data_IF_399827057496
#
_entry.id   IF_399827057496
#
_cell.length_a   1.000
_cell.length_b   1.000
_cell.length_c   1.000
_cell.angle_alpha   90.00
_cell.angle_beta   90.00
_cell.angle_gamma   90.00
#
_symmetry.space_group_name_H-M   'P 1'
#
loop_
_entity.id
_entity.type
_entity.pdbx_description
1 polymer ?
#
# COMPACT_ATOMS: atom_id res chain seq x y z
N UNK A 1 -5.64 -16.84 -2.25
CA UNK A 1 -6.54 -15.31 -2.50
C UNK A 1 -7.99 -15.30 -2.40
N UNK A 2 -8.57 -14.15 -2.14
CA UNK A 2 -10.14 -14.03 -1.54
C UNK A 2 -11.01 -13.70 -3.00
N UNK A 3 -11.92 -14.04 -2.81
CA UNK A 3 -13.03 -13.70 -3.60
C UNK A 3 -13.42 -12.03 -4.21
N UNK A 4 -13.73 -11.51 -3.15
CA UNK A 4 -13.33 -9.59 -3.74
C UNK A 4 -11.96 -9.14 -3.79
N UNK A 5 -10.91 -9.85 -3.72
CA UNK A 5 -9.52 -9.63 -4.40
C UNK A 5 -9.76 -9.84 -6.30
N UNK A 6 -10.39 -11.25 -6.45
CA UNK A 6 -10.55 -11.43 -7.92
C UNK A 6 -11.51 -10.76 -8.48
N UNK A 7 -12.83 -10.27 -7.71
CA UNK A 7 -13.78 -9.44 -8.36
C UNK A 7 -13.43 -8.07 -8.55
N UNK A 8 -12.44 -7.45 -7.75
CA UNK A 8 -11.61 -6.33 -7.99
C UNK A 8 -10.80 -6.02 -9.33
N UNK A 9 -10.47 -7.20 -9.31
CA UNK A 9 -9.25 -7.63 -10.16
C UNK A 9 -9.43 -7.55 -11.75
N UNK A 10 -10.81 -8.59 -11.94
CA UNK A 10 -11.88 -8.50 -12.99
C UNK A 10 -12.58 -7.44 -13.39
N UNK A 11 -12.27 -6.20 -12.89
CA UNK A 11 -13.43 -4.72 -12.95
C UNK A 11 -11.99 -4.01 -13.73
N UNK A 12 -12.48 -4.14 -15.11
CA UNK A 12 -11.59 -3.70 -16.09
C UNK A 12 -11.53 -2.06 -15.95
N UNK A 13 -12.34 -1.31 -15.12
CA UNK A 13 -12.28 0.18 -15.23
C UNK A 13 -11.80 0.45 -13.47
N UNK A 14 -11.39 1.76 -13.81
CA UNK A 14 -10.69 2.58 -13.05
C UNK A 14 -11.78 2.67 -11.80
N UNK A 15 -12.39 1.92 -11.17
CA UNK A 15 -13.59 2.10 -9.96
C UNK A 15 -12.66 2.17 -8.55
N UNK A 16 -12.80 3.34 -8.03
CA UNK A 16 -12.07 3.58 -6.79
C UNK A 16 -12.40 2.04 -5.87
N UNK A 17 -11.27 1.32 -5.22
CA UNK A 17 -11.21 0.54 -4.23
C UNK A 17 -12.31 0.49 -2.83
N UNK A 18 -12.81 1.69 -3.00
CA UNK A 18 -13.82 2.59 -1.54
C UNK A 18 -14.94 2.20 -2.18
N UNK A 19 -15.62 2.81 -3.95
CA UNK A 19 -16.61 2.57 -4.20
C UNK A 19 -16.92 0.80 -4.19
N UNK A 20 -16.22 -0.01 -4.75
CA UNK A 20 -15.95 -1.27 -4.48
C UNK A 20 -16.40 -1.96 -3.51
N UNK A 21 -15.89 -1.59 -2.11
CA UNK A 21 -16.19 -1.92 -0.79
C UNK A 21 -17.53 -1.15 -0.35
N UNK A 22 -17.47 -0.37 -0.56
CA UNK A 22 -18.63 0.55 -0.41
C UNK A 22 -20.22 -0.41 -0.71
N UNK A 23 -19.71 -0.99 -2.09
CA UNK A 23 -21.11 -2.15 -2.66
C UNK A 23 -21.20 -3.50 -1.92
N UNK A 24 -19.46 -3.98 -1.85
CA UNK A 24 -19.94 -4.99 -0.67
C UNK A 24 -20.68 -5.23 0.75
N UNK A 25 -19.84 -3.85 1.19
CA UNK A 25 -20.44 -3.83 2.26
C UNK A 25 -22.30 -3.64 2.99
N UNK A 26 -22.58 -2.55 1.84
CA UNK A 26 -23.99 -2.02 1.62
C UNK A 26 -24.87 -3.43 1.35
N UNK A 27 -24.47 -4.71 0.35
CA UNK A 27 -25.16 -5.34 -0.49
C UNK A 27 -24.74 -6.75 0.88
N UNK A 28 -23.93 -6.73 2.10
CA UNK A 28 -24.21 -7.87 3.12
C UNK A 28 -24.81 -7.21 3.96
N UNK A 29 -25.29 -5.83 4.47
CA UNK A 29 -25.90 -5.32 5.48
C UNK A 29 -27.30 -5.65 4.92
N UNK A 30 -27.78 -5.32 4.01
CA UNK A 30 -28.91 -5.42 3.34
C UNK A 30 -29.73 -7.28 3.46
N UNK A 31 -28.83 -8.02 3.86
CA UNK A 31 -29.16 -9.33 3.69
C UNK A 31 -28.30 -9.92 5.00
N UNK A 32 -28.27 -8.65 5.98
CA UNK A 32 -27.64 -9.29 7.55
C UNK A 32 -28.48 -8.22 8.34
N UNK A 33 -29.45 -7.50 8.17
CA UNK A 33 -30.16 -6.65 9.12
C UNK A 33 -29.40 -6.50 10.60
N UNK A 34 -29.53 -7.85 11.48
CA UNK A 34 -29.27 -8.17 12.44
C UNK A 34 -27.97 -7.84 12.35
N UNK A 35 -26.80 -7.37 11.85
CA UNK A 35 -25.73 -7.58 11.83
C UNK A 35 -25.59 -6.07 11.84
N UNK A 36 -26.47 -5.15 10.75
CA UNK A 36 -26.52 -3.54 10.53
C UNK A 36 -27.02 -2.83 11.83
N UNK A 37 -27.90 -3.46 13.06
CA UNK A 37 -28.31 -2.89 13.69
C UNK A 37 -27.55 -3.41 15.20
N UNK A 38 -27.10 -4.57 14.97
CA UNK A 38 -26.25 -4.78 16.58
C UNK A 38 -25.14 -3.55 15.99
N UNK A 39 -24.52 -3.62 14.89
CA UNK A 39 -23.15 -2.72 15.12
C UNK A 39 -23.58 -1.22 15.27
N UNK A 40 -24.88 -0.77 14.92
CA UNK A 40 -25.38 0.82 15.04
C UNK A 40 -25.36 0.68 16.44
N UNK A 41 -26.43 -0.13 17.41
CA UNK A 41 -26.38 -0.36 18.94
C UNK A 41 -25.06 -0.18 19.66
N UNK A 42 -24.25 -1.22 18.86
CA UNK A 42 -23.24 -0.75 19.96
C UNK A 42 -22.57 0.16 19.97
N UNK A 43 -22.09 0.75 18.51
CA UNK A 43 -21.88 2.14 18.62
C UNK A 43 -22.29 3.69 18.99
N UNK A 44 -23.86 3.03 20.12
CA UNK A 44 -24.76 3.88 20.38
C UNK A 44 -25.46 4.85 19.16
N UNK A 45 -25.48 4.61 18.35
CA UNK A 45 -26.07 5.15 17.20
C UNK A 45 -27.38 5.31 17.04
N UNK A 46 -28.27 4.01 16.93
CA UNK A 46 -29.51 4.22 17.12
C UNK A 46 -29.92 3.30 18.76
N UNK A 47 -31.00 3.77 18.98
CA UNK A 47 -31.65 3.36 19.88
C UNK A 47 -32.35 1.41 20.27
N UNK A 48 -32.97 1.15 21.23
CA UNK A 48 -33.73 -0.17 20.86
C UNK A 48 -34.84 -0.22 20.22
N UNK A 49 -35.24 0.85 19.37
CA UNK A 49 -36.19 0.36 18.65
C UNK A 49 -36.37 -0.48 17.77
N UNK A 50 -38.20 -0.97 17.34
CA UNK A 50 -37.95 -1.93 16.75
C UNK A 50 -38.22 -1.74 15.54
N UNK A 51 -37.37 -1.45 14.30
CA UNK A 51 -37.63 -1.34 12.85
C UNK A 51 -38.08 -2.38 12.52
N UNK A 52 -39.27 -1.88 11.59
CA UNK A 52 -40.27 -2.85 10.57
C UNK A 52 -39.79 -2.78 9.24
N UNK A 53 -39.04 -1.68 8.96
CA UNK A 53 -38.37 -1.65 7.81
C UNK A 53 -37.02 -1.40 7.42
N UNK A 54 -35.78 -1.59 6.58
CA UNK A 54 -34.67 -1.48 6.70
C UNK A 54 -34.46 -1.41 4.94
N UNK A 55 -34.25 -0.23 4.58
CA UNK A 55 -33.48 0.34 3.32
C UNK A 55 -32.61 0.45 2.76
N UNK A 56 -31.26 -0.02 2.55
CA UNK A 56 -30.29 0.59 1.94
C UNK A 56 -30.00 0.57 0.69
N UNK A 57 -29.21 2.11 0.32
CA UNK A 57 -28.94 2.33 -1.30
C UNK A 57 -27.53 3.00 -1.21
N UNK A 58 -26.52 2.64 -2.18
CA UNK A 58 -26.02 3.20 -3.18
C UNK A 58 -25.29 4.21 -3.28
N UNK A 59 -24.40 4.88 -3.31
CA UNK A 59 -24.14 5.29 -4.48
C UNK A 59 -25.17 7.03 -4.98
N UNK A 60 -26.28 7.23 -3.87
CA UNK A 60 -27.22 7.74 -4.10
C UNK A 60 -26.96 9.77 -4.35
N UNK A 61 -27.07 10.08 -5.74
CA UNK A 61 -27.23 11.58 -6.07
C UNK A 61 -28.36 12.02 -5.70
N UNK A 62 -27.66 13.40 -5.08
CA UNK A 62 -28.25 14.34 -4.39
C UNK A 62 -27.92 15.93 -5.15
N UNK A 63 -28.78 16.49 -5.72
CA UNK A 63 -28.85 17.76 -6.12
C UNK A 63 -28.48 18.96 -5.61
N UNK A 64 -27.52 19.80 -5.41
CA UNK A 64 -27.01 20.82 -4.80
C UNK A 64 -28.58 21.78 -4.13
N UNK A 65 -28.18 21.54 -2.97
CA UNK A 65 -28.53 23.21 -1.85
C UNK A 65 -28.27 24.61 -2.30
N UNK A 66 -29.25 25.25 -2.65
CA UNK A 66 -28.73 26.76 -3.44
C UNK A 66 -27.69 27.26 -2.17
N UNK A 67 -27.17 26.39 -0.87
CA UNK A 67 -25.52 27.05 -0.77
C UNK A 67 -24.72 26.35 -1.05
N UNK A 68 -24.81 25.42 -2.03
CA UNK A 68 -23.56 24.30 -2.06
C UNK A 68 -23.82 24.80 -3.96
N UNK A 69 -22.44 24.70 -4.39
CA UNK A 69 -22.08 24.75 -6.10
C UNK A 69 -21.95 23.57 -7.10
N UNK A 70 -21.87 22.20 -6.26
CA UNK A 70 -21.89 21.28 -6.58
C UNK A 70 -22.93 19.55 -6.30
N UNK A 71 -23.49 18.91 -7.13
CA UNK A 71 -24.25 17.95 -6.43
C UNK A 71 -23.12 16.51 -5.32
N UNK A 72 -23.87 15.92 -5.05
CA UNK A 72 -23.69 15.65 -3.92
C UNK A 72 -24.12 13.95 -3.73
N UNK A 73 -22.92 13.10 -4.10
CA UNK A 73 -23.20 11.50 -4.18
C UNK A 73 -23.14 10.75 -2.77
N UNK A 74 -23.88 10.02 -2.47
CA UNK A 74 -23.59 9.76 -1.21
C UNK A 74 -23.29 8.24 -0.94
N UNK A 75 -22.38 8.22 -0.26
CA UNK A 75 -21.70 6.61 -0.23
C UNK A 75 -22.85 5.40 -0.03
N UNK A 76 -23.28 5.33 1.05
CA UNK A 76 -24.54 4.43 1.70
C UNK A 76 -25.53 5.32 2.19
N UNK A 77 -26.27 4.90 2.19
CA UNK A 77 -27.95 5.58 2.75
C UNK A 77 -28.81 4.50 3.49
N UNK A 78 -28.75 4.72 5.03
CA UNK A 78 -29.65 3.54 5.21
C UNK A 78 -31.01 3.93 5.77
N UNK A 79 -31.84 3.68 5.75
CA UNK A 79 -33.42 4.26 6.88
C UNK A 79 -33.70 3.36 7.07
N UNK A 80 -34.45 3.76 8.09
CA UNK A 80 -34.80 2.94 9.60
C UNK A 80 -36.29 3.43 9.42
N UNK A 81 -37.02 2.46 9.53
CA UNK A 81 -38.83 2.57 9.69
C UNK A 81 -39.50 2.22 11.08
N UNK A 82 -40.05 2.50 11.87
CA UNK A 82 -40.53 1.95 12.78
C UNK A 82 -42.05 1.85 12.46
N UNK A 83 -42.52 2.29 11.31
CA UNK A 83 -44.10 2.49 10.78
C UNK A 83 -44.47 3.70 11.03
N UNK A 84 -44.15 4.47 12.17
CA UNK A 84 -44.17 5.79 12.35
C UNK A 84 -43.50 6.92 12.49
N UNK A 85 -41.97 6.92 12.24
CA UNK A 85 -41.17 6.93 12.52
C UNK A 85 -40.18 6.13 11.82
N UNK A 86 -39.38 7.50 11.15
CA UNK A 86 -37.82 7.21 10.18
C UNK A 86 -36.55 8.41 10.57
N UNK A 87 -35.72 6.87 10.60
CA UNK A 87 -34.41 7.41 10.74
C UNK A 87 -33.54 7.23 9.51
N UNK A 88 -32.83 8.06 9.30
CA UNK A 88 -31.70 8.41 7.96
C UNK A 88 -30.31 8.53 8.42
N UNK A 89 -29.75 7.09 8.15
CA UNK A 89 -28.16 7.53 8.43
C UNK A 89 -27.40 7.22 6.79
N UNK A 90 -26.58 8.37 6.78
CA UNK A 90 -25.44 8.64 5.51
C UNK A 90 -24.21 8.07 6.25
N UNK A 91 -23.95 7.79 5.57
CA UNK A 91 -22.76 6.78 6.01
C UNK A 91 -21.33 7.41 4.30
N UNK A 92 -20.20 8.45 4.83
CA UNK A 92 -19.65 8.57 3.87
C UNK A 92 -18.11 7.59 4.40
N UNK A 93 -17.61 6.61 3.13
CA UNK A 93 -16.93 5.97 3.28
C UNK A 93 -15.60 6.38 2.84
N UNK A 94 -14.03 6.38 3.59
CA UNK A 94 -12.72 6.62 2.94
C UNK A 94 -12.22 5.51 3.19
N UNK A 95 -11.26 5.11 2.07
CA UNK A 95 -10.17 3.88 2.11
C UNK A 95 -8.26 4.08 1.57
N UNK A 96 -7.77 5.47 2.23
CA UNK A 96 -6.94 6.18 1.78
C UNK A 96 -6.82 7.38 0.34
N UNK A 97 -8.27 7.78 0.43
CA UNK A 97 -8.36 9.32 0.25
C UNK A 97 -8.58 10.18 1.49
N UNK A 98 -8.44 11.22 1.22
CA UNK A 98 -9.24 12.58 2.15
C UNK A 98 -10.65 12.49 1.64
N UNK A 99 -11.85 12.70 2.35
CA UNK A 99 -12.78 13.56 1.89
C UNK A 99 -12.45 15.13 0.94
N UNK A 100 -13.50 14.54 -0.14
CA UNK A 100 -13.98 16.11 -0.94
C UNK A 100 -14.56 17.33 0.02
N UNK A 101 -13.88 18.47 -0.93
CA UNK A 101 -14.17 20.49 -0.36
C UNK A 101 -15.29 20.13 0.58
N UNK A 102 -15.44 20.33 1.84
CA UNK A 102 -16.91 20.52 2.23
C UNK A 102 -18.20 19.34 2.38
N UNK A 103 -17.16 18.00 2.28
CA UNK A 103 -18.26 16.92 1.54
C UNK A 103 -19.39 16.48 2.60
N UNK A 104 -18.68 16.47 3.99
CA UNK A 104 -19.42 16.10 5.20
C UNK A 104 -20.25 17.62 5.24
N UNK A 105 -19.98 18.39 5.55
CA UNK A 105 -21.19 19.77 5.53
C UNK A 105 -22.40 19.15 4.49
N UNK A 106 -21.81 19.32 3.34
CA UNK A 106 -23.17 19.42 2.30
C UNK A 106 -23.78 18.37 2.68
N UNK A 107 -23.53 17.12 3.24
CA UNK A 107 -24.38 16.03 3.95
C UNK A 107 -24.97 16.02 4.78
N UNK A 108 -24.47 16.77 5.90
CA UNK A 108 -25.01 17.70 7.33
C UNK A 108 -26.38 18.91 6.53
N UNK A 109 -25.99 19.28 5.57
CA UNK A 109 -26.94 20.47 5.13
C UNK A 109 -28.44 19.32 4.42
N UNK A 110 -28.08 18.84 3.52
CA UNK A 110 -29.01 17.42 2.83
C UNK A 110 -29.89 17.04 3.85
N UNK A 111 -29.15 16.31 4.76
CA UNK A 111 -29.69 15.57 5.99
C UNK A 111 -30.81 16.40 7.30
N UNK A 112 -30.27 17.64 7.50
CA UNK A 112 -30.90 18.34 7.97
C UNK A 112 -32.62 18.98 7.27
N UNK A 113 -32.01 19.34 5.85
CA UNK A 113 -33.27 19.28 4.84
C UNK A 113 -34.44 18.28 4.42
N UNK A 114 -34.33 17.18 5.08
CA UNK A 114 -34.89 15.99 4.52
C UNK A 114 -36.09 16.20 5.79
N UNK A 115 -37.86 16.05 5.24
CA UNK A 115 -39.07 16.01 5.93
C UNK A 115 -39.30 14.77 6.14
N UNK A 116 -39.72 14.89 7.63
CA UNK A 116 -40.49 13.76 8.34
C UNK A 116 -39.22 12.81 8.89
N UNK A 117 -38.35 13.25 9.34
CA UNK A 117 -37.24 12.77 10.29
C UNK A 117 -37.30 12.56 10.85
N UNK A 118 -37.36 11.68 12.01
CA UNK A 118 -36.85 11.22 13.33
C UNK A 118 -35.81 11.67 13.66
N UNK A 119 -34.83 10.80 13.53
CA UNK A 119 -33.27 10.89 13.71
C UNK A 119 -32.59 11.16 12.29
N UNK A 120 -31.53 12.18 12.25
CA UNK A 120 -30.73 13.14 10.99
C UNK A 120 -29.23 12.33 11.55
N UNK A 121 -28.65 11.45 10.90
CA UNK A 121 -27.26 10.83 11.34
C UNK A 121 -26.57 10.76 10.48
N UNK A 122 -25.23 10.88 10.78
CA UNK A 122 -24.21 11.47 9.16
C UNK A 122 -23.17 10.50 10.21
N UNK A 123 -22.42 9.39 9.67
CA UNK A 123 -21.37 8.45 10.11
C UNK A 123 -20.55 8.67 9.11
N UNK A 124 -19.14 9.15 9.59
CA UNK A 124 -17.88 9.01 8.43
C UNK A 124 -17.16 8.24 9.16
N UNK A 125 -16.73 6.86 8.15
CA UNK A 125 -15.88 5.78 8.45
C UNK A 125 -14.52 5.91 7.36
N UNK A 126 -13.40 5.94 8.44
CA UNK A 126 -12.24 5.90 7.38
C UNK A 126 -11.55 4.40 7.92
N UNK A 127 -10.62 4.39 6.54
CA UNK A 127 -9.27 3.16 7.45
C UNK A 127 -8.33 3.53 7.93
N UNK A 128 -7.49 5.24 7.47
CA UNK A 128 -7.15 6.12 8.39
C UNK A 128 -7.41 6.74 9.48
N UNK A 129 -6.16 6.92 10.37
CA UNK A 129 -6.57 7.99 11.40
C UNK A 129 -6.59 9.47 11.11
N UNK A 130 -7.91 10.04 10.74
CA UNK A 130 -8.70 11.18 10.20
C UNK A 130 -9.19 11.45 10.95
N UNK A 131 -9.12 12.19 11.75
CA UNK A 131 -10.01 12.94 12.77
C UNK A 131 -10.53 14.27 12.49
N UNK A 132 -12.30 14.57 12.29
CA UNK A 132 -12.62 15.51 11.84
C UNK A 132 -13.54 16.69 13.20
N UNK A 133 -12.79 16.98 13.99
CA UNK A 133 -12.96 17.88 14.91
C UNK A 133 -13.68 19.50 14.43
N UNK A 134 -13.82 19.73 12.69
CA UNK A 134 -13.97 20.70 12.87
C UNK A 134 -15.44 20.97 12.05
N UNK A 135 -16.03 19.71 11.70
CA UNK A 135 -17.57 19.21 11.58
C UNK A 135 -17.73 19.16 12.78
N UNK A 136 -17.60 19.30 13.98
CA UNK A 136 -18.38 18.81 15.30
C UNK A 136 -19.03 20.50 15.10
N UNK A 137 -18.39 21.34 14.71
CA UNK A 137 -19.10 22.86 15.42
C UNK A 137 -20.21 22.99 14.44
N UNK A 138 -19.71 23.06 13.05
CA UNK A 138 -20.77 23.28 12.22
C UNK A 138 -22.41 21.95 12.02
N UNK A 139 -22.36 21.01 12.04
CA UNK A 139 -23.18 20.24 12.00
C UNK A 139 -23.90 20.05 13.62
N UNK A 140 -23.81 20.54 14.36
CA UNK A 140 -23.89 20.60 15.93
C UNK A 140 -25.07 22.50 16.10
N UNK A 141 -24.78 22.99 15.18
CA UNK A 141 -25.69 24.34 14.97
C UNK A 141 -26.76 24.19 13.77
N UNK A 142 -26.90 23.27 13.11
CA UNK A 142 -28.22 23.21 12.00
C UNK A 142 -29.57 22.59 12.72
N UNK A 143 -30.19 23.10 12.44
CA UNK A 143 -31.60 22.99 12.88
C UNK A 143 -32.58 22.44 11.71
N UNK A 144 -33.46 21.25 11.16
CA UNK A 144 -33.02 20.31 12.39
C UNK A 144 -31.78 19.63 12.86
N UNK A 145 -31.55 18.88 14.04
CA UNK A 145 -30.12 19.09 14.41
C UNK A 145 -29.71 17.49 13.62
N UNK A 146 -28.59 17.46 13.08
CA UNK A 146 -27.90 16.44 12.96
C UNK A 146 -26.99 15.67 14.10
N UNK A 147 -27.08 14.29 13.97
CA UNK A 147 -26.34 13.55 15.07
C UNK A 147 -24.74 13.17 14.31
N UNK A 148 -23.13 13.74 14.28
CA UNK A 148 -22.54 13.08 13.72
C UNK A 148 -21.51 11.99 14.81
N UNK A 149 -21.16 11.01 13.45
CA UNK A 149 -20.39 10.12 14.04
C UNK A 149 -19.12 10.04 13.52
N UNK A 150 -18.00 9.61 13.83
CA UNK A 150 -16.81 9.27 13.34
C UNK A 150 -16.17 8.29 14.17
N UNK A 151 -16.08 6.72 12.79
CA UNK A 151 -15.62 6.08 13.13
C UNK A 151 -14.39 5.60 11.87
N UNK A 152 -13.65 4.11 12.51
CA UNK A 152 -12.80 3.81 11.60
C UNK A 152 -13.04 2.18 11.19
N UNK A 153 -12.54 2.09 10.12
CA UNK A 153 -12.97 0.27 9.36
C UNK A 153 -12.99 -0.81 10.35
N UNK A 154 -11.74 -0.36 11.31
CA UNK A 154 -11.69 -1.63 11.98
C UNK A 154 -12.26 -1.92 13.34
N UNK A 155 -13.44 -0.85 13.41
CA UNK A 155 -13.99 -0.78 14.49
C UNK A 155 -15.43 -1.69 13.92
N UNK A 156 -15.85 -1.84 12.51
CA UNK A 156 -16.51 -2.42 12.17
C UNK A 156 -15.77 -3.35 11.67
N UNK A 157 -14.59 -4.11 11.53
CA UNK A 157 -13.69 -5.41 11.43
C UNK A 157 -14.22 -5.62 12.27
N UNK A 158 -13.81 -5.13 14.03
CA UNK A 158 -13.86 -5.82 15.22
C UNK A 158 -15.34 -6.38 15.67
N UNK A 159 -16.37 -6.19 15.18
CA UNK A 159 -17.82 -6.30 15.28
C UNK A 159 -17.88 -7.24 13.93
N UNK A 160 -17.37 -7.28 12.69
CA UNK A 160 -17.63 -8.76 12.51
C UNK A 160 -17.38 -9.62 12.15
N UNK A 161 -15.92 -9.50 12.81
CA UNK A 161 -15.61 -10.89 13.45
C UNK A 161 -16.31 -12.06 14.68
N UNK A 162 -17.27 -11.35 15.24
CA UNK A 162 -18.11 -11.99 16.13
C UNK A 162 -19.22 -12.79 15.11
N UNK A 163 -19.51 -12.42 13.87
CA UNK A 163 -19.98 -12.95 12.86
C UNK A 163 -19.04 -14.06 11.56
N UNK A 164 -18.47 -14.24 12.22
CA UNK A 164 -17.11 -15.13 10.92
C UNK A 164 -18.00 -16.23 11.06
N UNK A 165 -18.85 -16.98 10.59
CA UNK A 165 -19.68 -18.09 10.28
C UNK A 165 -20.24 -17.49 8.99
N UNK A 166 -20.06 -16.51 8.90
CA UNK A 166 -21.01 -15.68 7.43
C UNK A 166 -19.85 -15.69 6.30
N UNK A 167 -20.41 -16.57 5.07
CA UNK A 167 -19.06 -16.69 4.33
C UNK A 167 -18.79 -15.24 3.64
N UNK A 168 -19.55 -14.36 3.42
CA UNK A 168 -19.85 -13.27 2.68
C UNK A 168 -18.89 -12.09 4.16
N UNK A 169 -19.36 -12.16 5.14
CA UNK A 169 -18.22 -11.85 6.19
C UNK A 169 -16.98 -12.01 6.92
N UNK A 170 -16.29 -13.58 6.05
CA UNK A 170 -15.45 -14.20 6.36
C UNK A 170 -14.76 -13.05 4.69
N UNK A 171 -14.98 -13.38 3.60
CA UNK A 171 -14.26 -12.63 2.64
C UNK A 171 -14.06 -11.16 3.24
N UNK A 172 -15.04 -10.47 3.73
CA UNK A 172 -15.07 -8.81 3.94
C UNK A 172 -14.10 -8.98 5.25
N UNK A 173 -13.96 -9.74 5.97
CA UNK A 173 -12.55 -9.58 6.80
C UNK A 173 -11.56 -9.89 6.70
N UNK A 174 -11.75 -10.69 5.18
CA UNK A 174 -9.96 -11.20 4.60
C UNK A 174 -9.89 -9.74 3.65
N UNK A 175 -10.77 -9.25 3.10
CA UNK A 175 -10.67 -7.74 2.24
C UNK A 175 -10.20 -6.99 3.05
N UNK A 176 -10.73 -6.43 4.45
CA UNK A 176 -10.23 -5.49 5.07
C UNK A 176 -8.66 -5.91 5.69
N UNK A 177 -8.67 -6.88 5.83
CA UNK A 177 -7.10 -7.31 6.37
C UNK A 177 -6.26 -6.51 5.17
N UNK A 178 -6.45 -6.99 4.06
CA UNK A 178 -5.24 -7.01 2.90
C UNK A 178 -5.09 -5.64 2.79
N UNK A 179 -6.09 -4.76 3.19
CA UNK A 179 -6.70 -3.59 2.48
C UNK A 179 -6.08 -2.52 3.92
N UNK A 180 -5.66 -2.84 5.26
CA UNK A 180 -4.96 -2.20 6.31
C UNK A 180 -6.24 -1.68 7.20
N UNK A 181 -7.42 -2.26 6.84
CA UNK A 181 -8.72 -1.83 7.58
C UNK A 181 -8.68 -2.73 8.88
N UNK A 182 -8.50 -3.48 9.44
CA UNK A 182 -8.31 -4.21 10.73
C UNK A 182 -7.12 -3.48 11.35
N UNK A 183 -6.23 -2.58 11.19
CA UNK A 183 -5.34 -2.09 11.90
C UNK A 183 -5.89 -1.02 12.99
N UNK A 184 -5.59 -1.47 14.55
CA UNK A 184 -6.04 -0.91 15.86
C UNK A 184 -5.45 0.44 15.48
N UNK A 185 -5.73 1.18 16.60
CA UNK A 185 -4.92 2.74 17.14
C UNK A 185 -4.02 2.22 18.35
N UNK A 186 -3.47 0.56 18.96
CA UNK A 186 -2.71 0.18 19.64
C UNK A 186 -1.60 -0.35 18.88
N UNK A 187 -0.46 -0.16 19.01
CA UNK A 187 0.94 -1.00 19.35
C UNK A 187 0.97 -2.37 19.66
N UNK A 188 0.76 -3.64 18.84
CA UNK A 188 0.93 -4.96 19.12
C UNK A 188 2.52 -5.06 19.76
N UNK A 189 2.73 -6.18 20.50
CA UNK A 189 3.90 -6.75 20.63
C UNK A 189 4.94 -6.84 19.37
N UNK A 190 4.17 -7.32 18.60
CA UNK A 190 4.99 -7.47 17.09
C UNK A 190 5.38 -6.20 16.67
N UNK A 191 4.56 -4.92 16.97
CA UNK A 191 5.11 -3.43 16.63
C UNK A 191 6.02 -3.10 17.19
N UNK A 192 5.95 -3.71 18.49
CA UNK A 192 7.10 -2.91 19.58
C UNK A 192 8.33 -3.45 18.89
N UNK A 193 8.53 -5.21 18.99
CA UNK A 193 9.63 -6.12 18.52
C UNK A 193 10.36 -5.45 17.07
N UNK A 194 9.38 -5.38 16.43
CA UNK A 194 9.60 -4.63 14.79
C UNK A 194 10.83 -3.54 15.30
N UNK A 195 10.16 -2.55 15.98
CA UNK A 195 10.72 -0.85 16.33
C UNK A 195 12.20 -1.49 16.74
N UNK A 196 12.13 -2.19 17.90
CA UNK A 196 13.48 -2.50 18.49
C UNK A 196 13.99 -3.01 18.09
N UNK A 197 13.88 -4.19 16.81
CA UNK A 197 14.88 -5.16 16.28
C UNK A 197 15.09 -4.36 14.55
N UNK A 198 14.13 -3.57 14.27
CA UNK A 198 14.39 -3.01 13.31
C UNK A 198 16.38 -2.34 12.18
N UNK A 199 16.41 -1.63 13.14
CA UNK A 199 18.01 -1.04 13.21
C UNK A 199 19.04 -2.35 12.98
N UNK A 200 19.14 -3.29 13.87
CA UNK A 200 19.79 -4.62 14.06
C UNK A 200 19.60 -4.82 12.71
N UNK A 201 18.24 -5.36 12.16
CA UNK A 201 18.21 -6.26 11.06
C UNK A 201 18.64 -5.31 9.47
N UNK A 202 18.42 -3.69 9.21
CA UNK A 202 18.97 -2.97 8.38
C UNK A 202 20.80 -2.90 8.67
N UNK A 203 20.94 -3.53 9.48
CA UNK A 203 22.68 -3.51 9.94
C UNK A 203 23.29 -4.57 9.13
N UNK A 204 22.68 -5.53 9.71
CA UNK A 204 22.86 -6.87 8.88
C UNK A 204 22.66 -6.73 7.11
N UNK A 205 21.70 -6.36 6.58
CA UNK A 205 21.37 -5.98 5.64
C UNK A 205 22.55 -4.94 5.03
N UNK A 206 22.73 -4.28 5.62
CA UNK A 206 23.89 -3.89 5.59
C UNK A 206 25.45 -4.14 5.11
N UNK A 207 25.30 -4.93 6.60
CA UNK A 207 26.90 -5.72 6.53
C UNK A 207 26.57 -6.68 5.26
N UNK A 208 25.90 -7.51 4.52
CA UNK A 208 26.00 -7.90 3.20
C UNK A 208 26.23 -7.08 2.13
N UNK A 209 26.02 -6.07 2.44
CA UNK A 209 25.92 -4.96 1.27
C UNK A 209 27.48 -4.05 1.42
N UNK A 210 28.27 -4.76 1.93
CA UNK A 210 29.81 -4.16 2.44
C UNK A 210 30.53 -3.72 1.06
N UNK A 211 31.67 -2.82 1.83
CA UNK A 211 32.80 -2.64 0.88
C UNK A 211 33.42 -3.19 -0.44
N UNK A 212 33.13 -4.30 -0.08
CA UNK A 212 33.81 -5.33 -1.05
C UNK A 212 32.96 -5.59 -2.05
N UNK A 213 31.75 -6.10 -1.95
CA UNK A 213 30.51 -5.98 -2.53
C UNK A 213 30.05 -4.56 -3.87
N UNK A 214 30.19 -3.74 -3.02
CA UNK A 214 30.19 -2.37 -3.63
C UNK A 214 30.96 -2.21 -4.56
N UNK A 215 32.48 -2.20 -4.20
CA UNK A 215 33.72 -2.30 -5.28
C UNK A 215 33.55 -3.25 -6.52
N UNK A 216 32.85 -3.93 -6.43
CA UNK A 216 33.00 -5.36 -7.31
C UNK A 216 31.37 -4.93 -8.12
N UNK A 217 30.36 -4.56 -7.37
CA UNK A 217 29.55 -3.49 -8.19
C UNK A 217 29.94 -2.55 -9.29
N UNK A 218 30.09 -1.52 -8.49
CA UNK A 218 31.08 -0.42 -8.92
C UNK A 218 32.18 -0.48 -10.30
N UNK A 219 33.14 -1.41 -10.02
CA UNK A 219 33.71 -2.41 -11.11
C UNK A 219 33.23 -2.66 -12.16
N UNK A 220 32.11 -3.63 -12.34
CA UNK A 220 31.52 -3.67 -13.08
C UNK A 220 30.17 -2.88 -13.83
N UNK A 221 29.40 -2.11 -13.20
CA UNK A 221 28.87 -1.24 -13.61
C UNK A 221 28.96 0.18 -13.54
N UNK A 222 29.98 0.92 -13.02
CA UNK A 222 30.23 1.96 -13.17
C UNK A 222 30.05 3.00 -11.56
N UNK A 223 28.81 2.87 -11.20
CA UNK A 223 27.89 3.51 -10.31
C UNK A 223 27.51 2.49 -9.30
N UNK A 224 27.87 3.33 -7.58
CA UNK A 224 27.29 3.07 -6.71
C UNK A 224 26.59 3.53 -6.52
N UNK A 225 25.14 3.95 -6.03
CA UNK A 225 23.65 4.95 -5.58
C UNK A 225 22.91 3.69 -4.14
N UNK A 226 23.60 4.31 -3.03
CA UNK A 226 23.52 3.76 -1.70
C UNK A 226 22.72 4.32 -0.84
N UNK A 227 22.74 4.09 0.51
CA UNK A 227 22.18 4.70 1.68
C UNK A 227 20.75 5.12 2.06
N UNK A 228 20.76 6.90 2.24
CA UNK A 228 19.23 7.31 1.88
C UNK A 228 18.52 7.16 0.45
N UNK A 229 19.29 6.90 -0.04
CA UNK A 229 18.33 6.34 -1.64
C UNK A 229 18.24 5.09 -1.62
N UNK A 230 18.53 4.14 -0.94
CA UNK A 230 17.93 2.29 -0.48
C UNK A 230 17.15 2.87 0.41
N UNK A 231 17.37 3.96 1.20
CA UNK A 231 15.84 3.58 2.08
C UNK A 231 14.64 4.41 1.49
N UNK A 232 14.96 5.13 0.73
CA UNK A 232 13.67 5.69 -0.01
C UNK A 232 13.25 4.23 -0.78
N UNK A 233 13.87 3.50 -1.80
CA UNK A 233 13.33 2.25 -2.34
C UNK A 233 12.46 1.48 -1.32
N UNK A 234 13.15 1.39 -0.09
CA UNK A 234 12.16 0.37 0.53
C UNK A 234 10.89 0.94 1.26
N UNK A 235 10.98 2.29 1.57
CA UNK A 235 9.82 2.74 1.56
C UNK A 235 8.86 3.10 1.21
N UNK A 236 9.16 3.20 -0.37
CA UNK A 236 8.07 3.30 -1.62
C UNK A 236 7.38 2.17 -2.29
N UNK A 237 8.47 0.76 -2.60
CA UNK A 237 8.77 -0.01 -3.75
C UNK A 237 9.07 -1.18 -2.77
N UNK A 238 9.37 -1.51 -1.39
CA UNK A 238 9.29 -2.50 -0.60
C UNK A 238 11.10 -3.38 -1.05
N UNK A 239 11.81 -2.27 -1.44
CA UNK A 239 13.28 -2.56 -2.29
C UNK A 239 14.06 -2.46 -0.91
N UNK A 240 15.33 -2.80 -0.64
CA UNK A 240 16.46 -2.17 -0.20
C UNK A 240 17.69 -2.55 -0.96
N UNK A 241 18.57 -2.21 -1.39
CA UNK A 241 19.44 -2.37 -3.16
C UNK A 241 20.52 -1.18 -2.58
N UNK A 242 21.59 -1.60 -3.26
CA UNK A 242 22.41 -0.69 -3.97
C UNK A 242 22.42 -0.44 -4.96
N UNK A 243 22.44 0.49 -6.14
CA UNK A 243 21.72 0.71 -7.93
C UNK A 243 22.81 1.16 -8.11
N UNK A 244 22.64 1.12 -9.90
CA UNK A 244 23.50 2.37 -10.49
C UNK A 244 22.12 2.46 -11.62
N UNK A 245 22.36 3.85 -12.44
CA UNK A 245 21.60 3.67 -13.70
C UNK A 245 22.04 4.31 -14.96
N UNK A 246 21.81 3.50 -16.25
CA UNK A 246 22.39 3.51 -17.43
C UNK A 246 22.17 4.52 -18.37
N UNK A 247 20.57 4.77 -18.15
CA UNK A 247 19.92 5.84 -18.89
C UNK A 247 19.20 6.46 -17.68
N UNK A 248 19.38 7.43 -17.04
CA UNK A 248 19.02 8.05 -15.98
C UNK A 248 17.90 6.95 -15.57
N UNK A 249 16.74 7.65 -15.30
CA UNK A 249 15.59 6.61 -14.75
C UNK A 249 14.63 5.42 -15.79
N UNK A 250 15.36 4.92 -16.53
CA UNK A 250 14.45 4.31 -17.59
C UNK A 250 15.45 3.20 -18.51
N UNK A 251 16.52 2.90 -17.77
CA UNK A 251 17.24 1.90 -17.74
C UNK A 251 18.20 2.00 -16.13
N UNK A 252 18.16 0.82 -15.59
CA UNK A 252 19.32 0.86 -14.47
C UNK A 252 19.52 -0.91 -13.48
N UNK A 253 20.38 -0.82 -12.62
CA UNK A 253 20.26 -2.49 -12.53
C UNK A 253 20.57 -1.79 -11.20
N UNK A 254 19.59 -3.14 -9.93
CA UNK A 254 20.14 -2.92 -8.68
C UNK A 254 20.44 -4.86 -7.87
N UNK A 255 20.96 -4.46 -7.02
CA UNK A 255 21.48 -5.59 -5.78
C UNK A 255 21.07 -5.14 -4.68
N UNK A 256 20.54 -6.49 -4.14
CA UNK A 256 19.66 -6.14 -2.82
C UNK A 256 18.70 -7.39 -2.62
N UNK A 257 18.10 -6.43 -1.65
CA UNK A 257 16.39 -7.55 -1.17
C UNK A 257 15.66 -6.72 -2.12
N UNK A 258 15.08 -7.55 -2.12
CA UNK A 258 13.41 -7.51 -2.66
C UNK A 258 12.35 -8.33 -2.02
N UNK A 259 11.41 -7.66 -2.69
CA UNK A 259 9.66 -8.38 -1.71
C UNK A 259 10.01 -8.04 -0.27
N UNK A 260 9.89 -7.42 0.42
CA UNK A 260 10.27 -7.01 1.99
C UNK A 260 9.57 -6.31 2.99
N UNK A 261 8.04 -6.74 2.64
CA UNK A 261 6.43 -6.45 2.92
C UNK A 261 5.65 -7.32 2.25
N UNK A 262 6.23 -8.69 2.53
CA UNK A 262 4.92 -9.63 1.30
C UNK A 262 3.71 -9.20 2.33
N UNK A 263 2.79 -9.73 1.05
CA UNK A 263 1.48 -9.38 1.67
C UNK A 263 0.74 -10.71 2.44
N UNK A 264 1.59 -12.00 2.72
CA UNK A 264 1.84 -13.13 3.20
C UNK A 264 2.82 -13.03 4.12
N UNK A 265 2.43 -13.58 5.58
CA UNK A 265 4.12 -13.88 6.34
C UNK A 265 4.47 -15.61 5.81
N UNK A 266 4.05 -16.04 5.30
CA UNK A 266 4.82 -17.74 5.08
C UNK A 266 5.31 -17.03 3.48
N UNK A 267 5.45 -15.92 2.95
CA UNK A 267 6.41 -15.57 2.04
C UNK A 267 8.03 -14.87 2.57
N UNK A 268 8.94 -15.18 1.98
CA UNK A 268 10.06 -14.82 2.21
C UNK A 268 10.49 -13.83 1.25
N UNK A 269 11.32 -12.77 1.60
CA UNK A 269 12.24 -11.85 0.70
C UNK A 269 13.04 -12.71 -0.21
N UNK A 270 13.10 -11.75 -1.50
CA UNK A 270 14.05 -12.50 -2.18
C UNK A 270 15.92 -11.45 -2.23
N UNK A 271 16.81 -12.36 -2.65
CA UNK A 271 18.06 -11.62 -2.40
C UNK A 271 18.38 -12.00 -3.94
N UNK A 272 19.14 -10.94 -4.47
CA UNK A 272 19.60 -11.12 -6.06
C UNK A 272 20.00 -9.66 -6.61
N UNK A 273 20.23 -9.49 -7.80
CA UNK A 273 20.10 -8.55 -8.85
C UNK A 273 19.60 -8.55 -9.78
N UNK A 274 18.94 -7.27 -10.51
CA UNK A 274 17.90 -7.22 -11.52
C UNK A 274 18.88 -6.21 -12.73
N UNK A 275 17.78 -6.13 -13.83
CA UNK A 275 17.94 -5.18 -14.71
C UNK A 275 16.66 -4.55 -15.07
N UNK A 276 16.02 -3.45 -15.27
CA UNK A 276 14.62 -2.83 -15.32
C UNK A 276 14.92 -1.59 -16.20
N UNK A 277 13.75 -1.98 -17.30
CA UNK A 277 14.09 -0.78 -18.15
C UNK A 277 12.40 -0.26 -17.96
N UNK A 278 12.40 1.02 -18.11
CA UNK A 278 10.91 2.03 -17.69
C UNK A 278 10.11 1.58 -19.66
N UNK A 279 8.64 1.61 -19.03
CA UNK A 279 7.92 1.21 -20.21
C UNK A 279 7.92 2.87 -21.37
N UNK A 280 8.36 3.81 -20.88
CA UNK A 280 8.36 4.81 -21.55
C UNK A 280 9.73 4.88 -22.54
N UNK A 281 10.58 4.32 -22.35
CA UNK A 281 11.95 4.33 -22.64
C UNK A 281 11.97 3.83 -24.28
N UNK A 282 12.57 4.56 -25.16
CA UNK A 282 12.10 4.28 -26.81
C UNK A 282 13.66 3.06 -26.80
N UNK A 283 14.34 2.66 -26.40
CA UNK A 283 15.04 1.52 -26.76
C UNK A 283 14.51 0.42 -26.10
N UNK A 284 13.57 0.57 -25.35
CA UNK A 284 12.58 -1.02 -24.42
C UNK A 284 12.60 -1.90 -25.44
N UNK A 285 12.01 -1.85 -26.62
CA UNK A 285 11.76 -3.10 -27.36
C UNK A 285 13.32 -3.99 -27.50
N UNK A 286 14.68 -3.17 -27.83
CA UNK A 286 15.61 -4.07 -27.93
C UNK A 286 16.85 -4.46 -26.81
N UNK A 287 16.15 -4.05 -25.26
CA UNK A 287 16.46 -4.24 -24.29
C UNK A 287 15.50 -5.59 -24.04
N UNK A 288 14.14 -5.40 -24.55
CA UNK A 288 13.49 -6.73 -24.12
C UNK A 288 13.65 -7.90 -24.90
N UNK A 289 13.94 -7.82 -26.42
CA UNK A 289 14.66 -8.83 -27.20
C UNK A 289 16.18 -9.42 -26.78
N UNK A 290 16.78 -8.61 -26.07
CA UNK A 290 17.94 -9.26 -25.36
C UNK A 290 17.86 -9.74 -24.22
N UNK A 291 17.04 -9.30 -23.06
CA UNK A 291 16.19 -10.20 -22.13
C UNK A 291 15.73 -11.38 -22.16
N UNK A 292 15.00 -11.55 -23.17
CA UNK A 292 14.43 -12.91 -23.77
C UNK A 292 15.09 -14.08 -24.14
N UNK A 293 16.13 -13.69 -24.64
CA UNK A 293 16.85 -13.96 -25.06
C UNK A 293 18.20 -14.98 -24.08
N UNK A 294 18.32 -13.99 -22.93
CA UNK A 294 19.14 -14.19 -21.78
C UNK A 294 17.86 -15.45 -21.09
N UNK A 295 17.09 -14.95 -21.00
CA UNK A 295 16.19 -16.24 -19.92
C UNK A 295 15.85 -17.66 -21.00
N UNK A 296 16.01 -17.28 -22.57
CA UNK A 296 15.44 -18.81 -23.41
C UNK A 296 16.98 -19.37 -23.29
N UNK A 297 17.85 -18.80 -23.13
CA UNK A 297 19.10 -19.42 -22.77
C UNK A 297 19.78 -20.01 -21.62
N UNK A 298 19.28 -19.32 -20.85
CA UNK A 298 19.19 -19.63 -18.89
C UNK A 298 17.73 -19.79 -18.64
N UNK A 299 16.34 -20.13 -18.82
CA UNK A 299 15.62 -20.58 -18.37
C UNK A 299 15.02 -20.37 -16.34
N UNK A 300 16.02 -21.38 -16.00
CA UNK A 300 16.26 -21.94 -14.60
C UNK A 300 17.02 -20.83 -13.73
N UNK A 301 17.66 -19.49 -13.79
CA UNK A 301 18.34 -18.86 -13.79
C UNK A 301 18.29 -18.17 -13.22
N UNK A 302 17.58 -17.20 -14.52
CA UNK A 302 16.89 -15.61 -15.03
C UNK A 302 15.45 -16.12 -14.71
N UNK A 303 14.86 -14.96 -13.98
CA UNK A 303 13.16 -14.39 -13.84
C UNK A 303 12.59 -13.50 -14.84
N UNK A 304 11.34 -13.79 -15.46
CA UNK A 304 11.57 -12.46 -15.74
C UNK A 304 10.22 -11.78 -15.12
N UNK A 305 10.03 -10.35 -15.82
CA UNK A 305 8.77 -9.64 -15.07
C UNK A 305 8.58 -8.70 -15.72
N UNK A 306 6.95 -8.85 -16.15
CA UNK A 306 6.27 -8.00 -17.21
C UNK A 306 7.00 -7.22 -18.53
N UNK A 307 7.66 -8.44 -19.36
CA UNK A 307 7.78 -8.17 -20.11
C UNK A 307 6.82 -7.62 -21.16
N UNK A 308 6.16 -8.12 -21.47
CA UNK A 308 4.61 -8.07 -22.21
C UNK A 308 3.57 -6.78 -21.94
N UNK A 309 4.14 -6.42 -20.69
CA UNK A 309 2.53 -5.85 -20.00
C UNK A 309 3.22 -4.16 -20.06
N UNK A 310 2.34 -3.32 -20.34
CA UNK A 310 2.34 -1.78 -20.70
C UNK A 310 1.11 -2.00 -19.97
N UNK A 311 1.01 -0.64 -18.94
CA UNK A 311 2.51 0.50 -18.75
C UNK A 311 3.51 -0.12 -18.03
N UNK A 312 3.45 -1.63 -17.70
CA UNK A 312 4.80 -2.05 -16.19
C UNK A 312 6.21 -1.67 -16.82
N UNK A 313 6.68 -1.26 -16.16
CA UNK A 313 8.32 -1.45 -16.22
C UNK A 313 8.85 -3.00 -16.59
N UNK A 314 9.99 -3.29 -17.23
CA UNK A 314 10.02 -4.90 -17.52
C UNK A 314 11.19 -5.25 -17.16
N UNK A 315 11.57 -6.04 -16.41
CA UNK A 315 13.17 -6.47 -15.70
C UNK A 315 13.35 -8.19 -15.86
N UNK A 316 14.81 -8.55 -15.71
CA UNK A 316 14.66 -10.09 -15.18
C UNK A 316 15.81 -9.79 -14.14
N UNK A 317 15.81 -10.60 -13.34
CA UNK A 317 16.54 -11.19 -11.82
C UNK A 317 17.31 -12.63 -11.85
N UNK A 318 18.15 -12.64 -11.61
CA UNK A 318 18.76 -13.23 -10.84
C UNK A 318 18.65 -13.31 -8.99
N UNK A 319 17.89 -14.57 -8.62
CA UNK A 319 17.54 -14.24 -7.32
C UNK A 319 17.60 -15.63 -6.59
N UNK A 320 17.47 -15.48 -4.98
CA UNK A 320 17.11 -16.70 -4.23
C UNK A 320 16.31 -15.76 -3.56
N UNK A 321 15.20 -16.96 -2.82
CA UNK A 321 14.73 -17.13 -1.85
C UNK A 321 15.80 -16.81 -0.59
N UNK A 322 15.43 -15.92 0.85
CA UNK A 322 15.54 -15.54 1.49
C UNK A 322 15.85 -16.98 2.31
N UNK A 323 15.10 -17.80 2.29
CA UNK A 323 14.66 -19.22 3.05
C UNK A 323 15.80 -19.85 2.26
N UNK A 324 16.49 -20.14 1.20
CA UNK A 324 17.70 -20.65 0.91
C UNK A 324 18.88 -20.67 1.77
N UNK A 325 19.25 -19.32 2.54
CA UNK A 325 19.78 -19.04 3.65
C UNK A 325 19.50 -19.25 4.65
N UNK A 326 18.79 -19.77 5.28
CA UNK A 326 18.07 -20.20 6.77
C UNK A 326 18.65 -20.96 7.30
N UNK A 327 19.52 -22.02 6.92
CA UNK A 327 20.05 -23.40 7.15
C UNK A 327 21.78 -23.15 7.56
N UNK A 328 22.40 -21.72 6.49
CA UNK A 328 23.88 -21.65 6.69
C UNK A 328 23.96 -21.03 7.62
N UNK A 329 25.36 -21.83 8.46
CA UNK A 329 25.75 -21.70 9.70
C UNK A 329 26.14 -19.68 9.83
N UNK A 330 26.81 -19.27 8.66
CA UNK A 330 27.39 -18.17 8.44
C UNK A 330 26.46 -17.37 7.34
N UNK A 331 25.15 -17.24 7.45
CA UNK A 331 24.14 -16.36 6.72
C UNK A 331 24.73 -15.08 5.59
N UNK A 332 25.50 -14.88 6.77
CA UNK A 332 25.94 -12.83 5.92
C UNK A 332 26.83 -13.42 5.32
N UNK A 333 27.80 -14.25 5.39
CA UNK A 333 28.90 -14.76 4.42
C UNK A 333 28.50 -15.41 3.12
N UNK A 334 27.47 -16.06 3.49
CA UNK A 334 26.60 -17.13 2.51
C UNK A 334 25.92 -15.82 1.07
N UNK A 335 25.01 -14.92 2.31
CA UNK A 335 24.47 -13.73 1.37
C UNK A 335 25.72 -13.10 0.54
N UNK A 336 26.64 -12.68 1.04
CA UNK A 336 27.91 -12.03 0.27
C UNK A 336 28.09 -12.50 -1.22
N UNK A 337 28.69 -13.57 -0.88
CA UNK A 337 29.30 -14.30 -1.85
C UNK A 337 28.16 -14.39 -3.13
N UNK A 338 26.58 -15.14 -2.50
CA UNK A 338 25.61 -15.39 -3.56
C UNK A 338 25.74 -13.57 -4.18
N UNK A 339 26.10 -12.24 -3.34
CA UNK A 339 25.51 -10.93 -4.39
C UNK A 339 27.22 -11.11 -5.07
N UNK A 340 27.78 -11.33 -5.05
CA UNK A 340 29.31 -11.52 -5.90
C UNK A 340 29.06 -12.09 -7.17
N UNK A 341 28.40 -13.52 -6.80
CA UNK A 341 27.93 -14.39 -7.82
C UNK A 341 27.52 -14.03 -8.53
N UNK A 342 25.68 -13.17 -8.20
CA UNK A 342 24.66 -12.46 -8.72
C UNK A 342 25.83 -11.10 -9.76
N UNK A 343 26.39 -10.74 -9.15
CA UNK A 343 27.53 -9.62 -9.61
C UNK A 343 28.04 -10.02 -11.62
N UNK A 344 28.86 -11.19 -10.90
CA UNK A 344 28.99 -12.05 -12.43
C UNK A 344 28.27 -12.24 -13.35
N UNK A 345 27.15 -13.08 -13.00
CA UNK A 345 26.30 -13.36 -13.96
C UNK A 345 25.46 -12.09 -13.97
N UNK A 346 25.54 -10.99 -14.36
CA UNK A 346 24.96 -9.83 -14.62
C UNK A 346 25.98 -9.21 -15.71
N UNK A 347 27.18 -9.81 -15.32
CA UNK A 347 28.48 -9.00 -16.22
C UNK A 347 28.77 -10.32 -17.57
N UNK A 348 28.42 -11.40 -17.22
CA UNK A 348 28.25 -12.69 -18.50
C UNK A 348 27.53 -12.23 -18.96
N UNK A 349 26.25 -11.83 -19.12
CA UNK A 349 25.14 -11.67 -20.05
C UNK A 349 25.38 -10.22 -20.61
N UNK A 350 26.20 -9.09 -19.94
CA UNK A 350 26.05 -7.93 -20.79
C UNK A 350 26.38 -7.96 -22.20
N UNK A 351 27.47 -8.96 -22.63
CA UNK A 351 27.65 -8.58 -24.16
C UNK A 351 26.60 -9.07 -24.99
N UNK A 352 25.34 -9.72 -24.82
CA UNK A 352 23.96 -9.95 -24.64
C UNK A 352 22.96 -8.58 -25.43
N UNK A 353 23.31 -7.51 -24.25
CA UNK A 353 23.26 -6.29 -24.72
C UNK A 353 23.45 -5.11 -25.65
N UNK A 354 22.76 -4.57 -26.55
CA UNK A 354 23.53 -3.86 -27.18
C UNK A 354 23.56 -2.15 -26.87
N UNK A 355 23.88 -1.81 -25.77
CA UNK A 355 23.72 -0.77 -25.40
C UNK A 355 25.01 -0.16 -24.34
N UNK A 356 25.17 1.32 -24.44
CA UNK A 356 26.63 1.10 -23.58
C UNK A 356 26.38 1.20 -21.87
N UNK A 357 26.99 0.11 -21.60
CA UNK A 357 27.55 0.22 -20.04
C UNK A 357 28.50 1.14 -19.71
N UNK A 358 28.23 2.13 -18.51
CA UNK A 358 28.89 3.05 -18.11
C UNK A 358 30.16 2.07 -17.04
N UNK A 359 30.60 1.00 -17.70
CA UNK A 359 31.38 0.00 -16.73
C UNK A 359 32.87 0.40 -17.27
N UNK A 360 33.68 0.84 -15.77
CA UNK A 360 35.17 1.59 -16.06
C UNK A 360 36.17 0.37 -16.76
N UNK A 361 36.20 0.91 -18.32
CA UNK A 361 37.53 -0.19 -18.23
C UNK A 361 38.34 -0.28 -17.72
N UNK A 362 39.37 -1.33 -17.27
CA UNK A 362 40.58 -1.88 -16.98
C UNK A 362 41.25 -0.94 -17.26
N UNK A 363 41.69 0.03 -17.18
CA UNK A 363 43.13 0.81 -17.36
C UNK A 363 43.31 2.18 -17.00
N UNK A 364 44.17 1.95 -15.59
CA UNK A 364 44.80 2.89 -14.78
C UNK A 364 44.27 3.32 -13.59
N UNK A 365 44.14 2.61 -12.37
CA UNK A 365 43.68 3.11 -11.26
C UNK A 365 45.30 4.59 -10.62
N UNK A 366 44.99 5.47 -10.67
CA UNK A 366 46.07 6.21 -10.03
C UNK A 366 44.67 7.61 -9.58
N UNK A 367 44.19 7.28 -8.55
CA UNK A 367 44.05 8.95 -7.51
C UNK A 367 43.07 8.97 -6.51
N UNK A 368 43.25 8.52 -5.46
CA UNK A 368 42.14 8.82 -4.25
C UNK A 368 41.50 9.93 -4.50
N UNK A 369 39.94 10.35 -4.73
CA UNK A 369 38.85 11.20 -4.83
C UNK A 369 38.98 11.38 -3.47
N UNK A 370 39.04 12.69 -2.65
CA UNK A 370 38.57 12.90 -1.20
C UNK A 370 36.98 12.56 -1.37
N UNK A 371 36.61 12.02 -0.34
CA UNK A 371 35.40 11.97 0.58
C UNK A 371 35.12 13.16 0.93
N UNK A 372 34.18 14.04 0.37
CA UNK A 372 33.71 15.38 1.06
C UNK A 372 32.26 14.18 2.36
N UNK A 373 33.09 13.96 2.96
CA UNK A 373 31.96 13.37 4.36
C UNK A 373 30.64 14.51 4.88
N UNK A 374 29.44 14.62 4.70
CA UNK A 374 28.67 15.76 5.25
C UNK A 374 28.19 15.69 6.52
N UNK A 375 28.80 14.22 7.35
CA UNK A 375 27.87 14.08 8.37
C UNK A 375 28.88 14.44 9.47
N UNK A 376 29.81 15.12 9.65
CA UNK A 376 30.80 15.92 10.84
C UNK A 376 29.89 17.35 11.25
N UNK A 377 28.62 17.65 10.90
CA UNK A 377 28.01 18.81 11.60
C UNK A 377 26.85 18.30 12.96
N UNK A 378 27.15 17.77 13.37
CA UNK A 378 25.70 17.30 15.03
C UNK A 378 26.42 17.18 16.00
N UNK A 379 28.18 17.36 16.52
CA UNK A 379 28.51 16.87 17.71
C UNK A 379 29.53 17.82 18.26
N UNK A 380 28.74 19.30 18.19
CA UNK A 380 29.36 20.21 19.57
C UNK A 380 28.69 21.82 19.54
N UNK A 381 27.65 21.56 20.57
CA UNK A 381 27.07 22.53 20.81
C UNK A 381 26.65 21.61 22.60
N UNK A 382 27.25 21.53 23.36
CA UNK A 382 26.92 21.26 24.86
C UNK A 382 26.93 22.89 25.52
N UNK A 383 25.69 22.76 26.87
CA UNK A 383 25.97 23.30 27.94
C UNK A 383 25.31 25.01 27.42
N UNK A 384 24.58 25.24 28.16
CA UNK A 384 24.31 26.13 29.23
C UNK A 384 22.55 25.46 29.65
#
# INVERSE_FOLDING_TARGET
MSLFSNLLNLHLGNKPREDFFTEIVAYFLSLNNDILLDWLKHYSIIGDDKYSSIKISTQQEHQALAIHTEDSRLDIVVELSTGLTTDVIFIESKIGSKEGWEQLKKYADILSNLPNIKHRILIYITRDYDPKEEIKTPAFNLEPKVIFYQLRWHQFYARLQQHSTDILAQEILIFMRKNGMSTTNQFSSVDLLTMVNFNKTLHLMKSTLNEEVQREFKLAFGGVIKGAASMTQWRWYSIYIIYTKFSGDNLWCGLGYFNLNPDTLTEYPYLGIFLEVSASFGERPKIIESMQKVINDKPNIWTPADLTILPACSAIFYQKSLQDFLSEKDQLSAIKDFFLKSIDELKNIHPDFSFPWKGVSIETVTEPDKEEDPDILLSSIGEV
#
